data_IF_135038140026
#
_entry.id   IF_135038140026
#
_cell.length_a   1.000
_cell.length_b   1.000
_cell.length_c   1.000
_cell.angle_alpha   90.00
_cell.angle_beta   90.00
_cell.angle_gamma   90.00
#
_symmetry.space_group_name_H-M   'P 1'
#
loop_
_entity.id
_entity.type
_entity.pdbx_description
1 polymer ?
#
# COMPACT_ATOMS: atom_id res chain seq x y z
N UNK A 1 -1.73 23.03 20.42
CA UNK A 1 -1.10 21.56 20.64
C UNK A 1 -2.03 20.56 20.13
N UNK A 2 -2.01 20.28 18.95
CA UNK A 2 -2.43 19.14 18.20
C UNK A 2 -1.24 18.16 17.59
N UNK A 3 -0.11 18.74 17.55
CA UNK A 3 0.96 17.44 17.27
C UNK A 3 1.01 16.10 17.29
N UNK A 4 1.00 15.81 18.86
CA UNK A 4 1.60 15.04 19.25
C UNK A 4 0.22 13.77 19.77
N UNK A 5 -1.16 14.13 19.74
CA UNK A 5 -1.75 13.36 18.75
C UNK A 5 -2.23 12.77 17.71
N UNK A 6 -1.83 13.82 17.11
CA UNK A 6 -2.20 13.70 15.47
C UNK A 6 -1.16 12.60 15.08
N UNK A 7 0.59 12.51 15.30
CA UNK A 7 0.87 11.55 15.05
C UNK A 7 0.96 10.18 15.46
N UNK A 8 0.65 10.12 16.79
CA UNK A 8 0.36 8.95 17.54
C UNK A 8 -0.97 8.05 16.97
N UNK A 9 -1.89 9.13 16.26
CA UNK A 9 -3.06 8.82 15.61
C UNK A 9 -2.83 7.80 14.07
N UNK A 10 -1.45 8.80 13.61
CA UNK A 10 -1.33 8.51 12.23
C UNK A 10 -0.58 7.06 12.23
N UNK A 11 0.65 7.27 13.70
CA UNK A 11 1.01 5.86 13.56
C UNK A 11 0.45 4.37 13.93
N UNK A 12 -0.36 5.04 14.53
CA UNK A 12 -1.22 3.95 15.03
C UNK A 12 -2.45 3.17 14.21
N UNK A 13 -2.83 4.60 13.15
CA UNK A 13 -3.47 3.40 11.89
C UNK A 13 -3.03 2.69 10.51
N UNK A 14 -1.65 4.06 10.14
CA UNK A 14 -0.94 3.55 9.94
C UNK A 14 -0.46 1.82 10.48
N UNK A 15 0.02 1.87 10.92
CA UNK A 15 0.45 0.43 11.81
C UNK A 15 -0.76 -0.78 11.62
N UNK A 16 -1.99 -0.45 11.57
CA UNK A 16 -2.74 -1.13 11.68
C UNK A 16 -3.34 -1.99 10.13
N UNK A 17 -3.40 -0.72 8.94
CA UNK A 17 -3.72 -0.72 7.54
C UNK A 17 -2.53 -1.14 6.96
N UNK A 18 -1.23 -1.57 7.38
CA UNK A 18 0.13 -1.51 7.06
C UNK A 18 0.09 -3.23 7.30
N UNK A 19 -0.50 -3.52 8.39
CA UNK A 19 -0.29 -4.84 8.97
C UNK A 19 -1.30 -5.68 7.81
N UNK A 20 -2.52 -5.32 7.92
CA UNK A 20 -3.48 -5.79 6.87
C UNK A 20 -3.31 -5.87 5.72
N UNK A 21 -2.73 -4.81 5.34
CA UNK A 21 -1.96 -4.79 3.36
C UNK A 21 -0.82 -6.36 3.45
N UNK A 22 0.27 -6.37 4.54
CA UNK A 22 1.12 -7.10 4.22
C UNK A 22 0.62 -8.33 4.53
N UNK A 23 -0.47 -8.90 5.46
CA UNK A 23 -1.27 -9.97 5.69
C UNK A 23 -1.95 -10.10 4.15
N UNK A 24 -2.23 -9.21 3.05
CA UNK A 24 -3.09 -9.61 1.86
C UNK A 24 -2.04 -10.05 0.55
N UNK A 25 -0.84 -9.01 1.03
CA UNK A 25 0.16 -9.15 -0.26
C UNK A 25 0.95 -11.09 0.56
N UNK A 26 1.23 -11.06 1.12
CA UNK A 26 1.56 -12.22 1.92
C UNK A 26 1.19 -13.72 1.57
N UNK A 27 -0.06 -13.34 1.87
CA UNK A 27 -1.09 -14.42 1.81
C UNK A 27 -1.03 -14.61 0.04
N UNK A 28 -1.66 -13.60 -0.88
CA UNK A 28 -1.39 -13.86 -2.27
C UNK A 28 0.15 -14.61 -2.27
N UNK A 29 1.00 -13.65 -2.09
CA UNK A 29 2.27 -14.54 -2.60
C UNK A 29 2.42 -16.09 -2.68
N UNK A 30 1.75 -16.21 -1.11
CA UNK A 30 2.26 -17.85 -0.67
C UNK A 30 1.07 -18.69 -1.92
N UNK A 31 0.03 -17.87 -2.14
CA UNK A 31 -1.16 -18.91 -2.82
C UNK A 31 -0.37 -19.14 -4.25
N UNK A 32 0.17 -17.82 -4.92
CA UNK A 32 0.48 -17.71 -5.82
C UNK A 32 1.44 -16.37 -6.70
N UNK A 33 2.73 -16.77 -6.66
CA UNK A 33 3.51 -14.95 -7.02
C UNK A 33 3.34 -14.65 -8.02
N UNK A 34 2.79 -15.76 -9.16
CA UNK A 34 2.43 -14.49 -10.82
C UNK A 34 1.27 -13.87 -10.42
N UNK A 35 0.45 -13.49 -9.52
CA UNK A 35 -0.25 -12.45 -8.96
C UNK A 35 0.41 -11.15 -9.01
N UNK A 36 1.72 -11.14 -8.69
CA UNK A 36 2.52 -9.85 -8.62
C UNK A 36 3.46 -9.98 -10.21
N UNK A 37 3.12 -10.44 -10.92
CA UNK A 37 4.32 -10.37 -12.42
C UNK A 37 4.46 -9.30 -12.99
N UNK A 38 3.02 -8.95 -12.56
CA UNK A 38 3.15 -7.06 -13.65
C UNK A 38 4.12 -6.00 -12.84
N UNK A 39 4.60 -6.63 -11.48
CA UNK A 39 5.49 -5.88 -10.77
C UNK A 39 6.42 -6.14 -10.41
N UNK A 40 7.18 -7.20 -10.98
CA UNK A 40 8.44 -7.90 -11.42
C UNK A 40 9.21 -7.11 -12.29
N UNK A 41 10.56 -6.96 -11.93
CA UNK A 41 11.79 -6.92 -12.70
C UNK A 41 11.62 -6.97 -13.98
N UNK A 42 11.63 -6.77 -14.88
CA UNK A 42 11.73 -6.48 -16.43
C UNK A 42 12.51 -8.01 -16.74
N UNK A 43 13.31 -8.79 -16.02
CA UNK A 43 13.81 -9.77 -16.81
C UNK A 43 13.27 -10.97 -16.01
N UNK A 44 12.47 -10.92 -14.71
CA UNK A 44 11.65 -12.00 -14.39
C UNK A 44 10.44 -12.08 -15.68
N UNK A 45 9.81 -10.62 -15.85
CA UNK A 45 8.36 -10.50 -16.62
C UNK A 45 8.67 -11.08 -17.44
N UNK A 46 10.07 -10.89 -18.64
CA UNK A 46 10.20 -11.58 -20.14
C UNK A 46 10.48 -13.19 -19.71
N UNK A 47 10.87 -13.67 -18.48
CA UNK A 47 10.87 -14.95 -18.59
C UNK A 47 9.42 -15.69 -18.49
N UNK A 48 8.60 -15.24 -17.28
CA UNK A 48 7.45 -15.99 -16.99
C UNK A 48 6.29 -15.59 -18.12
N UNK A 49 5.98 -14.86 -18.87
CA UNK A 49 4.72 -14.51 -19.54
C UNK A 49 3.75 -14.35 -18.93
N UNK A 50 2.35 -13.82 -20.09
CA UNK A 50 1.14 -13.48 -19.43
C UNK A 50 0.73 -14.34 -18.46
N UNK A 51 0.07 -13.44 -17.29
CA UNK A 51 -1.24 -14.87 -16.68
C UNK A 51 -2.39 -14.70 -16.96
N UNK A 52 -2.45 -16.19 -16.32
CA UNK A 52 -3.54 -17.25 -17.27
C UNK A 52 -4.80 -16.83 -16.21
N UNK A 53 -5.89 -17.39 -17.03
CA UNK A 53 -7.22 -16.59 -16.29
C UNK A 53 -7.40 -16.71 -14.89
N UNK A 54 -7.06 -17.82 -14.17
CA UNK A 54 -6.82 -18.32 -13.47
C UNK A 54 -6.03 -16.98 -12.11
N UNK A 55 -4.99 -16.98 -12.59
CA UNK A 55 -3.95 -15.93 -11.84
C UNK A 55 -4.62 -14.43 -12.35
N UNK A 56 -5.64 -14.39 -13.25
CA UNK A 56 -5.98 -12.76 -13.12
C UNK A 56 -7.27 -12.81 -12.54
N UNK A 57 -8.39 -14.25 -12.10
CA UNK A 57 -9.02 -14.27 -11.15
C UNK A 57 -8.78 -14.05 -9.96
N UNK A 58 -7.56 -14.69 -9.24
CA UNK A 58 -6.75 -14.70 -8.16
C UNK A 58 -6.10 -12.51 -7.88
N UNK A 59 -5.83 -12.35 -8.88
CA UNK A 59 -5.14 -11.03 -8.71
C UNK A 59 -6.37 -10.08 -8.71
N UNK A 60 -7.68 -10.38 -8.74
CA UNK A 60 -8.89 -9.64 -8.56
C UNK A 60 -9.55 -10.26 -6.72
N UNK A 61 -9.34 -11.75 -6.69
CA UNK A 61 -9.94 -11.38 -5.33
C UNK A 61 -8.66 -11.28 -4.04
N UNK A 62 -7.47 -10.67 -4.51
CA UNK A 62 -6.44 -10.02 -3.60
C UNK A 62 -6.35 -8.77 -3.56
N UNK A 63 -6.57 -8.28 -4.88
CA UNK A 63 -6.92 -7.11 -4.86
C UNK A 63 -7.70 -6.28 -4.49
N UNK A 64 -8.78 -6.36 -4.61
CA UNK A 64 -10.18 -6.23 -3.90
C UNK A 64 -9.92 -6.59 -2.35
N UNK A 65 -9.78 -7.10 -1.73
CA UNK A 65 -9.56 -6.76 -0.02
C UNK A 65 -8.43 -5.46 0.10
N UNK A 66 -7.47 -5.80 -0.45
CA UNK A 66 -6.20 -4.67 0.01
C UNK A 66 -6.77 -3.57 -0.54
N UNK A 67 -7.42 -2.83 -1.48
CA UNK A 67 -7.78 -1.78 -2.28
C UNK A 67 -8.74 -0.80 -0.71
N UNK A 68 -9.63 -2.09 -0.41
CA UNK A 68 -10.46 -2.42 0.50
C UNK A 68 -9.89 -1.14 2.03
N UNK A 69 -8.81 -2.01 2.15
CA UNK A 69 -8.27 -2.28 3.04
C UNK A 69 -7.24 -0.97 3.41
N UNK A 70 -6.79 -0.46 2.00
CA UNK A 70 -5.89 0.95 2.00
C UNK A 70 -6.47 1.89 2.29
N UNK A 71 -7.58 1.97 0.98
CA UNK A 71 -8.46 3.15 1.37
C UNK A 71 -9.49 3.37 1.98
N UNK A 72 -9.85 2.37 2.32
CA UNK A 72 -11.64 2.42 3.25
C UNK A 72 -10.65 2.17 4.89
N UNK A 73 -9.17 2.13 5.18
CA UNK A 73 -8.89 2.19 5.62
C UNK A 73 -8.78 3.53 6.37
N UNK A 74 -8.21 4.36 5.44
CA UNK A 74 -7.95 5.89 5.46
C UNK A 74 -8.92 6.35 5.64
N UNK A 75 -10.39 6.28 5.17
CA UNK A 75 -11.83 6.82 5.20
C UNK A 75 -11.60 7.02 6.97
N UNK A 76 -11.73 5.59 7.51
CA UNK A 76 -11.69 5.31 8.86
C UNK A 76 -11.17 5.97 9.51
N UNK A 77 -9.54 5.65 9.11
CA UNK A 77 -8.73 7.53 10.20
C UNK A 77 -9.40 8.73 10.18
N UNK A 78 -9.65 8.96 9.13
CA UNK A 78 -10.40 10.53 9.25
C UNK A 78 -11.45 10.15 9.68
N UNK A 79 -12.10 9.34 9.52
CA UNK A 79 -13.51 9.76 10.49
C UNK A 79 -13.66 9.43 11.97
N UNK A 80 -12.59 8.69 12.63
CA UNK A 80 -11.63 8.18 14.01
C UNK A 80 -11.22 9.79 14.46
N UNK A 81 -10.35 10.14 13.64
CA UNK A 81 -9.31 12.08 14.08
C UNK A 81 -11.24 13.11 14.06
N UNK A 82 -11.42 12.79 12.80
CA UNK A 82 -13.03 14.05 13.54
C UNK A 82 -14.07 13.63 14.63
N UNK A 83 -13.56 12.47 15.15
CA UNK A 83 -14.65 11.94 16.46
C UNK A 83 -14.02 13.06 16.99
N UNK A 84 -12.73 12.59 16.95
CA UNK A 84 -11.32 13.26 18.33
C UNK A 84 -11.60 14.27 18.50
N UNK A 85 -11.50 15.00 17.48
CA UNK A 85 -11.52 16.83 17.04
C UNK A 85 -13.14 17.28 17.29
N UNK A 86 -14.34 16.92 18.13
CA UNK A 86 -15.77 16.79 18.32
C UNK A 86 -15.95 17.00 17.27
N UNK A 87 -15.80 16.55 16.28
CA UNK A 87 -17.17 16.35 14.88
C UNK A 87 -16.41 16.78 14.11
N UNK A 88 -15.51 18.01 14.19
CA UNK A 88 -14.96 19.21 13.41
C UNK A 88 -13.37 18.82 13.25
N UNK A 89 -13.50 18.24 11.67
CA UNK A 89 -12.05 17.75 10.84
C UNK A 89 -12.03 18.95 9.92
N UNK A 90 -10.95 20.00 9.81
CA UNK A 90 -10.32 20.73 8.63
C UNK A 90 -9.85 20.38 7.76
N UNK A 91 -10.37 20.33 6.25
CA UNK A 91 -9.65 19.94 4.90
C UNK A 91 -8.56 19.54 5.12
N UNK A 92 -7.71 20.60 5.40
CA UNK A 92 -6.19 20.84 5.39
C UNK A 92 -5.80 19.78 6.31
N UNK A 93 -5.91 19.00 7.31
CA UNK A 93 -5.86 18.32 8.19
C UNK A 93 -6.28 16.86 8.13
N UNK A 94 -7.69 16.21 7.31
CA UNK A 94 -8.25 15.91 6.21
C UNK A 94 -7.02 14.95 5.20
N UNK A 95 -6.48 16.03 4.75
CA UNK A 95 -5.75 15.94 3.85
C UNK A 95 -4.20 15.03 3.99
N UNK A 96 -3.64 16.28 4.99
CA UNK A 96 -2.57 15.27 5.81
C UNK A 96 -2.37 14.17 6.08
N UNK A 97 -3.84 14.02 6.95
CA UNK A 97 -4.05 12.59 7.29
C UNK A 97 -3.92 11.69 6.73
N UNK A 98 -4.76 11.69 5.25
CA UNK A 98 -4.55 10.57 4.31
C UNK A 98 -3.52 10.53 3.52
N UNK A 99 -2.93 11.65 3.39
CA UNK A 99 -1.48 11.59 2.35
C UNK A 99 -0.56 11.39 3.10
N UNK A 100 -0.56 11.54 4.56
CA UNK A 100 0.49 10.66 5.61
C UNK A 100 0.54 9.22 5.56
N UNK A 101 -0.81 8.79 5.86
CA UNK A 101 -1.19 7.21 5.90
C UNK A 101 -0.53 6.37 4.41
N UNK A 102 -1.31 7.19 3.46
CA UNK A 102 -0.43 6.98 2.16
C UNK A 102 1.22 6.68 1.92
N UNK A 103 1.37 7.99 1.99
CA UNK A 103 3.08 7.46 2.12
C UNK A 103 3.91 6.48 3.43
N UNK A 104 3.08 6.63 4.40
CA UNK A 104 3.35 5.60 5.70
C UNK A 104 3.23 4.14 4.50
N UNK A 105 2.43 3.76 4.23
CA UNK A 105 2.35 2.62 2.84
C UNK A 105 3.24 2.80 2.05
N UNK A 106 3.40 3.47 1.52
CA UNK A 106 4.42 3.45 0.63
C UNK A 106 5.71 3.53 1.13
N UNK A 107 6.55 3.85 2.50
CA UNK A 107 7.49 3.77 3.04
C UNK A 107 7.39 2.36 3.30
N UNK A 108 6.57 1.68 3.82
CA UNK A 108 6.28 0.24 4.32
C UNK A 108 6.51 -0.61 3.96
N UNK A 109 6.16 -0.47 2.32
CA UNK A 109 5.96 -1.59 1.06
C UNK A 109 7.31 -1.53 0.60
N UNK A 110 7.52 -0.37 0.19
CA UNK A 110 9.06 -0.41 -0.07
C UNK A 110 10.43 -0.82 0.66
N UNK A 111 10.46 -0.26 2.57
CA UNK A 111 11.50 -1.23 2.60
C UNK A 111 11.31 -2.44 3.32
N UNK A 112 9.72 -2.45 4.37
CA UNK A 112 9.72 -3.89 4.37
C UNK A 112 9.58 -4.71 3.59
N UNK A 113 8.09 -4.80 2.56
CA UNK A 113 7.77 -5.32 1.78
C UNK A 113 8.63 -6.10 0.71
N UNK A 114 9.24 -4.81 0.00
CA UNK A 114 10.19 -4.78 -1.35
C UNK A 114 11.74 -5.25 -0.74
N UNK A 115 12.45 -4.55 -0.27
CA UNK A 115 13.83 -4.35 0.43
C UNK A 115 14.26 -5.74 1.21
N UNK A 116 13.15 -5.55 2.77
CA UNK A 116 13.55 -6.62 3.74
C UNK A 116 13.10 -8.43 2.93
N UNK A 117 11.63 -8.27 2.80
CA UNK A 117 11.12 -9.41 2.92
C UNK A 117 11.66 -9.78 0.80
N UNK A 118 11.40 -9.28 0.15
CA UNK A 118 11.01 -9.77 -1.36
C UNK A 118 13.14 -9.91 -1.75
N UNK A 119 13.64 -9.14 -1.55
CA UNK A 119 15.49 -8.54 -1.95
C UNK A 119 16.12 -9.40 -0.85
N UNK A 120 16.17 -8.90 0.36
CA UNK A 120 16.84 -9.48 1.05
C UNK A 120 16.55 -10.88 1.34
N UNK A 121 15.74 -11.41 2.27
CA UNK A 121 15.10 -12.79 2.06
C UNK A 121 15.20 -13.80 1.72
N UNK A 122 13.60 -13.38 0.10
CA UNK A 122 13.53 -14.45 -0.58
C UNK A 122 12.74 -15.90 -0.68
N UNK A 123 11.83 -15.04 0.14
CA UNK A 123 11.46 -16.59 1.00
C UNK A 123 11.17 -17.39 -0.28
N UNK A 124 10.49 -18.81 -0.29
CA UNK A 124 10.52 -19.58 -1.57
C UNK A 124 9.21 -19.52 -2.11
N UNK A 125 8.29 -18.85 -1.50
CA UNK A 125 6.86 -19.05 -2.34
C UNK A 125 6.43 -17.52 -2.69
N UNK A 126 7.82 -16.56 -2.47
CA UNK A 126 7.64 -15.17 -3.48
C UNK A 126 8.34 -15.71 -4.61
N UNK A 127 9.21 -16.58 -4.86
CA UNK A 127 10.33 -16.61 -6.45
C UNK A 127 8.71 -17.54 -7.26
N UNK A 128 9.05 -16.80 -8.38
CA UNK A 128 8.01 -17.38 -9.45
C UNK A 128 8.63 -18.91 -9.52
N UNK A 129 8.48 -19.99 -10.50
CA UNK A 129 8.41 -20.82 -10.46
C UNK A 129 9.12 -20.91 -11.88
N UNK A 130 10.48 -21.06 -12.28
CA UNK A 130 11.36 -21.28 -13.28
C UNK A 130 12.21 -19.49 -13.55
N UNK A 131 12.12 -19.03 -12.41
CA UNK A 131 12.75 -17.81 -12.60
C UNK A 131 13.96 -17.94 -11.74
N UNK A 132 14.02 -18.50 -10.92
CA UNK A 132 14.98 -19.31 -9.34
C UNK A 132 16.33 -18.56 -10.11
N UNK A 133 17.30 -17.46 -9.27
CA UNK A 133 18.31 -17.18 -8.77
C UNK A 133 18.32 -16.36 -10.01
N UNK A 134 17.70 -15.26 -11.00
CA UNK A 134 17.55 -14.91 -11.31
C UNK A 134 18.11 -13.01 -11.15
N UNK A 135 18.82 -12.17 -11.75
CA UNK A 135 19.42 -11.04 -11.73
C UNK A 135 18.01 -9.76 -10.72
N UNK A 136 17.26 -10.13 -11.11
CA UNK A 136 16.00 -9.36 -10.93
C UNK A 136 15.62 -9.17 -9.17
N UNK A 137 15.64 -10.79 -8.88
CA UNK A 137 15.27 -10.83 -6.86
C UNK A 137 16.71 -9.84 -6.52
N UNK A 138 17.40 -9.83 -6.76
CA UNK A 138 18.29 -8.77 -6.08
C UNK A 138 18.08 -7.24 -6.41
N UNK A 139 17.25 -6.78 -7.37
CA UNK A 139 17.20 -5.25 -7.91
C UNK A 139 16.43 -3.97 -6.81
N UNK A 140 17.53 -4.08 -5.63
CA UNK A 140 16.84 -3.08 -4.77
C UNK A 140 16.27 -1.62 -5.52
N UNK A 141 17.35 -1.01 -6.61
CA UNK A 141 17.20 0.03 -7.07
C UNK A 141 15.45 -0.19 -8.11
N UNK A 142 15.26 -1.28 -8.53
CA UNK A 142 14.20 -1.46 -9.35
C UNK A 142 13.17 -0.78 -8.60
N UNK A 143 12.73 -1.65 -7.02
CA UNK A 143 11.81 -1.27 -6.06
C UNK A 143 11.40 0.13 -6.12
N UNK A 144 12.60 1.16 -6.00
CA UNK A 144 12.12 2.31 -5.81
C UNK A 144 12.00 2.79 -6.81
N UNK A 145 12.72 2.73 -7.89
CA UNK A 145 11.86 3.44 -9.42
C UNK A 145 10.92 3.25 -9.45
N UNK A 146 10.51 1.70 -9.50
CA UNK A 146 9.11 1.85 -9.76
C UNK A 146 7.69 2.36 -8.84
N UNK A 147 8.10 2.70 -7.48
CA UNK A 147 7.61 3.10 -6.33
C UNK A 147 7.43 4.51 -6.17
N UNK A 148 8.67 4.76 -7.25
CA UNK A 148 8.99 6.87 -6.99
C UNK A 148 7.33 7.69 -8.21
N UNK A 149 7.16 7.07 -8.61
CA UNK A 149 5.66 7.65 -9.54
C UNK A 149 4.25 7.73 -8.39
N UNK A 150 4.46 7.06 -7.67
CA UNK A 150 3.61 7.00 -6.83
C UNK A 150 3.16 8.04 -5.83
N UNK A 151 4.57 8.45 -5.62
CA UNK A 151 4.92 9.89 -4.82
C UNK A 151 3.89 11.00 -4.92
N UNK A 152 4.05 11.56 -6.78
CA UNK A 152 2.98 12.69 -6.41
C UNK A 152 1.69 12.13 -6.94
N UNK A 153 1.37 10.83 -7.32
CA UNK A 153 0.13 10.11 -7.36
C UNK A 153 -0.90 10.12 -6.40
N UNK A 154 -0.48 10.04 -4.75
CA UNK A 154 -1.28 9.86 -3.79
C UNK A 154 -1.40 11.23 -3.43
N UNK A 155 -1.68 12.19 -4.12
CA UNK A 155 -1.80 13.18 -3.82
C UNK A 155 -3.42 13.48 -4.43
N UNK A 156 -3.48 12.76 -4.96
CA UNK A 156 -4.88 12.96 -6.09
C UNK A 156 -6.09 11.86 -4.93
N UNK A 157 -5.63 10.86 -4.25
CA UNK A 157 -6.50 9.82 -3.49
C UNK A 157 -6.63 10.53 -2.22
N UNK A 158 -5.70 11.63 -1.77
CA UNK A 158 -5.66 11.87 -0.31
C UNK A 158 -6.47 13.37 -0.48
N UNK A 159 -6.35 13.80 -1.57
CA UNK A 159 -7.66 15.40 -1.82
C UNK A 159 -8.90 14.60 -2.21
N UNK A 160 -9.11 13.67 -2.71
CA UNK A 160 -10.74 13.31 -2.40
C UNK A 160 -11.01 12.67 -1.29
N UNK A 161 -10.37 11.83 -0.53
CA UNK A 161 -10.48 11.62 0.74
C UNK A 161 -10.86 12.43 1.47
N UNK A 162 -10.22 13.48 1.78
CA UNK A 162 -10.27 14.67 2.53
C UNK A 162 -11.56 15.71 1.60
N UNK A 163 -11.50 15.55 0.59
CA UNK A 163 -13.00 16.20 0.04
C UNK A 163 -14.57 15.28 1.03
N UNK A 164 -14.24 14.01 0.63
CA UNK A 164 -15.13 13.27 1.50
C UNK A 164 -15.43 13.18 3.24
N UNK A 165 -13.87 13.70 3.94
CA UNK A 165 -14.31 13.39 5.30
C UNK A 165 -13.92 15.19 6.23
N UNK A 166 -13.66 15.82 5.79
CA UNK A 166 -13.74 16.68 5.80
C UNK A 166 -15.05 17.37 6.31
N UNK A 167 -15.00 18.39 7.65
CA UNK A 167 -16.32 18.80 7.99
C UNK A 167 -16.70 19.67 7.09
N UNK A 168 -18.05 20.09 6.63
CA UNK A 168 -18.25 21.27 5.69
C UNK A 168 -18.32 22.67 6.69
N UNK A 169 -18.03 23.69 6.41
CA UNK A 169 -19.05 24.82 7.20
C UNK A 169 -20.44 24.83 6.94
N UNK A 170 -20.40 24.41 8.18
CA UNK A 170 -22.52 24.81 8.32
C UNK A 170 -22.14 26.35 8.16
N UNK A 171 -22.75 27.10 7.19
CA UNK A 171 -23.35 28.39 7.15
C UNK A 171 -24.81 28.66 8.30
#
# INVERSE_FOLDING_TARGET
MLKKPFVQHLLKNGSLINSGLAAVIFSSLYVNPMIWAQDAPPDIREKVGPKDKKTKWQTMLFGIPFMLILFGGVVRSNQQLKCQLGGNLPFKLAFWQAYGLLLYFWLFDLVIVDWLCLVTLKPKFAIIPGTEGMAGYDDYAFHLRASWPALPGMIIPALIIALFTASRKSS
#
